data_IF_926004771831
#
_entry.id   IF_926004771831
#
_cell.length_a   1.000
_cell.length_b   1.000
_cell.length_c   1.000
_cell.angle_alpha   90.00
_cell.angle_beta   90.00
_cell.angle_gamma   90.00
#
_symmetry.space_group_name_H-M   'P 1'
#
loop_
_entity.id
_entity.type
_entity.pdbx_description
1 polymer ?
#
# COMPACT_ATOMS: atom_id res chain seq x y z
N UNK A 1 -14.85 10.23 20.93
CA UNK A 1 -13.80 9.77 20.76
C UNK A 1 -13.42 8.63 19.69
N UNK A 2 -12.56 8.74 19.06
CA UNK A 2 -12.35 7.64 17.95
C UNK A 2 -12.37 6.18 18.49
N UNK A 3 -13.06 5.38 17.35
CA UNK A 3 -13.31 4.14 18.28
C UNK A 3 -12.79 3.00 17.01
N UNK A 4 -12.57 1.33 17.02
CA UNK A 4 -12.17 1.10 16.37
C UNK A 4 -13.01 0.88 14.98
N UNK A 5 -14.40 0.62 15.11
CA UNK A 5 -15.24 0.94 13.95
C UNK A 5 -15.01 2.75 13.10
N UNK A 6 -15.20 3.31 13.92
CA UNK A 6 -14.41 5.16 12.88
C UNK A 6 -13.25 4.51 12.11
N UNK A 7 -11.98 3.91 12.79
CA UNK A 7 -11.30 3.44 12.08
C UNK A 7 -10.49 2.84 10.90
N UNK A 8 -11.78 1.85 10.97
CA UNK A 8 -11.84 0.61 9.84
C UNK A 8 -13.48 1.83 8.66
N UNK A 9 -13.90 2.41 9.54
CA UNK A 9 -14.92 3.17 8.52
C UNK A 9 -13.78 4.44 7.58
N UNK A 10 -13.10 4.88 8.19
CA UNK A 10 -11.63 5.95 7.46
C UNK A 10 -10.95 5.27 7.21
N UNK A 11 -10.18 4.23 7.45
CA UNK A 11 -9.36 2.94 5.75
C UNK A 11 -10.38 3.13 4.92
N UNK A 12 -11.56 2.41 5.05
CA UNK A 12 -12.50 2.51 3.93
C UNK A 12 -12.78 3.64 3.07
N UNK A 13 -12.28 4.85 3.83
CA UNK A 13 -13.25 5.97 2.74
C UNK A 13 -11.55 6.63 1.72
N UNK A 14 -10.36 6.17 2.20
CA UNK A 14 -9.47 6.89 1.64
C UNK A 14 -9.44 7.12 0.01
N UNK A 15 -10.34 6.48 -0.88
CA UNK A 15 -10.70 6.51 -2.29
C UNK A 15 -11.48 7.68 -2.64
N UNK A 16 -12.11 8.45 -1.50
CA UNK A 16 -13.25 9.61 -1.81
C UNK A 16 -13.14 10.81 -1.31
N UNK A 17 -11.85 10.76 -0.74
CA UNK A 17 -11.53 11.60 0.23
C UNK A 17 -10.56 12.91 -0.07
N UNK A 18 -10.04 12.41 -1.18
CA UNK A 18 -9.03 13.39 -2.10
C UNK A 18 -8.62 12.85 -3.26
N UNK A 19 -8.21 13.72 -4.39
CA UNK A 19 -8.10 13.58 -5.75
C UNK A 19 -6.15 13.79 -5.87
N UNK A 20 -5.99 15.25 -5.26
CA UNK A 20 -4.60 14.83 -5.34
C UNK A 20 -3.59 14.84 -3.80
N UNK A 21 -2.65 14.48 -3.98
CA UNK A 21 -1.49 14.31 -2.79
C UNK A 21 -0.37 14.59 -3.05
N UNK A 22 0.71 15.68 -2.39
CA UNK A 22 1.82 15.93 -2.61
C UNK A 22 2.06 15.14 -1.03
N UNK A 23 3.74 14.28 -1.20
CA UNK A 23 4.25 13.76 0.23
C UNK A 23 5.40 13.59 0.53
N UNK A 24 6.06 13.37 1.34
CA UNK A 24 7.23 12.83 1.61
C UNK A 24 6.86 11.22 2.09
N UNK A 25 7.96 10.55 1.61
CA UNK A 25 7.58 8.72 2.10
C UNK A 25 9.34 8.51 2.37
N UNK A 26 9.33 8.01 3.65
CA UNK A 26 10.56 7.43 4.34
C UNK A 26 9.78 6.21 4.32
N UNK A 27 10.52 5.19 3.33
CA UNK A 27 10.65 3.41 3.66
C UNK A 27 11.34 2.84 4.81
N UNK A 28 10.91 2.74 6.16
CA UNK A 28 11.77 1.95 7.19
C UNK A 28 12.51 0.55 7.13
N UNK A 29 11.69 -0.54 5.71
CA UNK A 29 12.20 -1.43 5.64
C UNK A 29 14.12 -1.65 5.31
N UNK A 30 14.50 -2.51 5.67
CA UNK A 30 16.27 -2.94 4.78
C UNK A 30 16.47 -2.39 4.09
N UNK A 31 15.83 -2.97 2.85
CA UNK A 31 15.99 -2.52 1.04
C UNK A 31 14.80 -1.19 0.87
N UNK A 32 15.07 -0.39 1.52
CA UNK A 32 14.40 0.89 1.21
C UNK A 32 14.93 1.44 0.16
N UNK A 33 14.98 2.31 -0.54
CA UNK A 33 15.71 3.33 -1.12
C UNK A 33 15.37 4.42 -0.57
N UNK A 34 16.22 5.55 -0.53
CA UNK A 34 16.02 7.01 -0.08
C UNK A 34 15.10 7.34 0.18
N UNK A 35 14.69 8.28 1.02
CA UNK A 35 13.37 9.13 1.29
C UNK A 35 13.21 9.56 -0.02
N UNK A 36 11.73 9.94 -0.25
CA UNK A 36 11.03 9.90 -1.59
C UNK A 36 10.22 11.42 -2.05
N UNK A 37 9.30 12.22 -2.27
CA UNK A 37 8.78 13.23 -2.51
C UNK A 37 7.81 13.05 -3.97
N UNK A 38 6.54 13.24 -3.70
CA UNK A 38 5.85 12.51 -4.92
C UNK A 38 4.63 13.52 -5.23
N UNK A 39 3.91 13.68 -6.26
CA UNK A 39 2.84 13.95 -6.33
C UNK A 39 2.29 12.65 -7.51
N UNK A 40 1.24 13.13 -6.54
CA UNK A 40 0.22 12.11 -7.12
C UNK A 40 -1.24 12.95 -7.72
N UNK A 41 -1.85 12.55 -8.40
CA UNK A 41 -3.04 13.44 -8.91
C UNK A 41 -3.68 11.88 -9.50
N UNK A 42 -4.94 11.26 -8.75
CA UNK A 42 -5.63 10.39 -9.36
C UNK A 42 -6.69 10.86 -10.45
N UNK A 43 -7.18 10.17 -11.19
CA UNK A 43 -7.14 8.30 -11.07
C UNK A 43 -5.32 7.93 -11.60
N UNK A 44 -4.85 8.64 -11.91
CA UNK A 44 -3.77 8.05 -13.40
C UNK A 44 -2.88 8.59 -13.30
N UNK A 45 -1.86 9.55 -12.54
CA UNK A 45 -0.82 9.98 -12.63
C UNK A 45 -0.10 10.18 -11.15
N UNK A 46 1.57 9.87 -11.09
CA UNK A 46 2.04 9.99 -10.36
C UNK A 46 3.46 10.43 -10.76
N UNK A 47 3.87 11.43 -10.11
CA UNK A 47 5.65 11.98 -10.03
C UNK A 47 6.41 11.15 -8.69
N UNK A 48 7.49 10.97 -9.04
CA UNK A 48 8.84 10.47 -7.99
C UNK A 48 9.84 10.57 -8.30
N UNK A 49 10.21 11.87 -6.57
CA UNK A 49 11.53 12.24 -6.80
C UNK A 49 12.24 11.92 -5.90
N UNK A 50 13.72 12.09 -5.77
CA UNK A 50 14.45 12.07 -4.64
C UNK A 50 14.39 13.37 -3.78
N UNK A 51 14.51 13.53 -2.63
CA UNK A 51 13.97 14.66 -1.37
C UNK A 51 15.18 15.94 -2.43
N UNK A 52 15.97 15.79 -3.16
CA UNK A 52 17.66 16.61 -3.56
C UNK A 52 16.86 16.98 -5.28
N UNK A 53 15.57 16.41 -5.66
CA UNK A 53 14.51 16.70 -7.25
C UNK A 53 15.09 16.24 -7.96
N UNK A 54 15.43 14.83 -8.20
CA UNK A 54 16.36 14.07 -9.32
C UNK A 54 15.36 13.34 -9.23
N UNK A 55 14.28 13.79 -10.58
CA UNK A 55 13.53 12.47 -11.40
C UNK A 55 13.70 11.29 -11.05
N UNK A 56 13.23 10.29 -10.02
CA UNK A 56 13.36 8.67 -10.34
C UNK A 56 12.29 8.53 -11.48
N UNK A 57 11.04 8.39 -10.97
CA UNK A 57 9.82 7.92 -12.35
C UNK A 57 8.44 8.98 -12.63
N UNK A 58 8.36 9.31 -13.83
CA UNK A 58 6.67 9.39 -13.36
C UNK A 58 6.08 8.06 -14.04
N UNK A 59 4.57 7.46 -13.53
CA UNK A 59 3.89 6.41 -13.90
C UNK A 59 2.57 7.13 -14.07
N UNK A 60 1.98 7.19 -15.30
CA UNK A 60 0.62 6.94 -15.77
C UNK A 60 -0.05 5.65 -16.34
N UNK A 61 -0.78 5.37 -15.22
CA UNK A 61 -1.89 3.94 -15.42
C UNK A 61 -2.93 4.14 -16.67
N UNK A 62 -3.34 3.18 -17.32
CA UNK A 62 -4.71 3.35 -17.94
C UNK A 62 -5.53 2.65 -17.12
N UNK A 63 -6.90 2.98 -17.25
CA UNK A 63 -8.07 1.89 -16.40
C UNK A 63 -7.88 0.93 -16.91
N UNK A 64 -8.40 0.42 -15.52
CA UNK A 64 -8.31 -1.10 -15.43
C UNK A 64 -9.12 -1.81 -16.45
N UNK A 65 -8.72 -2.70 -16.98
CA UNK A 65 -9.61 -3.79 -17.91
C UNK A 65 -10.15 -5.14 -17.43
N UNK A 66 -11.48 -5.61 -17.03
CA UNK A 66 -11.62 -6.78 -16.69
C UNK A 66 -12.21 -7.41 -17.48
N UNK A 67 -12.29 -9.04 -17.86
CA UNK A 67 -13.21 -9.73 -18.56
C UNK A 67 -14.45 -10.23 -17.66
N UNK A 68 -15.75 -9.86 -18.15
CA UNK A 68 -16.74 -10.52 -17.98
C UNK A 68 -17.24 -11.55 -18.30
N UNK A 69 -17.34 -12.57 -17.28
CA UNK A 69 -17.78 -14.20 -18.21
C UNK A 69 -19.34 -14.38 -17.62
N UNK A 70 -19.96 -14.23 -18.97
CA UNK A 70 -21.76 -14.88 -18.45
C UNK A 70 -22.10 -15.98 -19.67
N UNK A 71 -23.27 -16.63 -19.15
CA UNK A 71 -23.75 -17.50 -20.44
C UNK A 71 -23.38 -17.31 -21.73
N UNK A 72 -23.51 -16.13 -22.14
CA UNK A 72 -23.87 -15.26 -24.02
C UNK A 72 -22.26 -16.12 -24.47
N UNK A 73 -21.39 -15.44 -23.49
CA UNK A 73 -19.52 -15.61 -23.87
C UNK A 73 -18.92 -14.49 -22.59
N UNK A 74 -17.85 -13.95 -22.90
CA UNK A 74 -16.92 -13.11 -22.62
C UNK A 74 -16.54 -11.73 -22.79
N UNK A 75 -16.38 -10.80 -22.68
CA UNK A 75 -16.36 -9.32 -22.87
C UNK A 75 -15.77 -8.70 -21.96
N UNK A 76 -15.13 -8.30 -22.80
CA UNK A 76 -14.03 -6.70 -21.76
C UNK A 76 -14.60 -5.96 -21.26
N UNK A 77 -14.55 -5.12 -20.47
CA UNK A 77 -15.16 -3.97 -20.09
C UNK A 77 -14.02 -3.37 -19.10
N UNK A 78 -14.02 -1.58 -18.84
CA UNK A 78 -13.31 -1.01 -18.02
C UNK A 78 -14.11 -1.05 -16.85
N UNK A 79 -13.17 -1.14 -15.64
CA UNK A 79 -13.81 -0.70 -14.42
C UNK A 79 -13.57 0.77 -14.20
N UNK A 80 -15.23 1.06 -13.38
CA UNK A 80 -14.96 2.51 -13.37
C UNK A 80 -14.05 3.12 -11.71
N UNK A 81 -14.03 4.04 -11.89
CA UNK A 81 -13.42 4.93 -10.59
C UNK A 81 -14.26 5.36 -9.73
N UNK A 82 -13.61 5.19 -8.37
CA UNK A 82 -14.35 5.73 -7.20
C UNK A 82 -15.18 7.03 -7.47
N UNK A 83 -14.56 8.22 -8.50
CA UNK A 83 -15.30 9.45 -8.83
C UNK A 83 -16.32 9.28 -9.86
N UNK A 84 -16.45 8.20 -10.59
CA UNK A 84 -17.35 7.89 -11.63
C UNK A 84 -18.68 6.96 -11.28
N UNK A 85 -18.73 6.60 -10.04
CA UNK A 85 -19.93 5.57 -9.34
C UNK A 85 -20.57 6.83 -8.42
N UNK A 86 -21.66 5.95 -8.40
CA UNK A 86 -22.57 6.31 -6.86
C UNK A 86 -21.63 6.73 -6.02
N UNK A 87 -21.89 7.73 -4.87
CA UNK A 87 -21.46 7.73 -3.56
C UNK A 87 -21.87 6.19 -3.19
N UNK A 88 -20.79 5.76 -1.97
CA UNK A 88 -20.73 4.48 -1.06
C UNK A 88 -21.95 4.59 -0.47
N UNK A 89 -21.80 3.85 -0.01
CA UNK A 89 -22.60 3.66 1.61
C UNK A 89 -22.68 4.43 2.50
N UNK A 90 -22.52 5.84 3.14
CA UNK A 90 -22.21 6.10 3.90
C UNK A 90 -22.64 6.06 5.59
N UNK A 91 -21.66 5.96 6.89
CA UNK A 91 -22.30 6.56 8.27
C UNK A 91 -22.80 7.72 8.28
N UNK A 92 -23.74 7.84 9.33
CA UNK A 92 -23.65 9.56 9.85
C UNK A 92 -22.58 10.10 10.14
N UNK A 93 -21.79 9.76 10.10
CA UNK A 93 -20.62 10.68 10.97
C UNK A 93 -19.70 11.25 9.66
N UNK A 94 -19.95 10.17 8.14
CA UNK A 94 -20.06 10.83 6.86
C UNK A 94 -18.73 10.28 6.34
N UNK A 95 -18.05 8.74 7.21
CA UNK A 95 -17.82 7.34 6.46
C UNK A 95 -18.06 7.01 6.05
N UNK A 96 -16.59 5.98 5.31
CA UNK A 96 -17.87 4.77 4.15
C UNK A 96 -18.05 3.45 5.24
N UNK A 97 -19.30 3.41 4.79
CA UNK A 97 -19.76 2.00 5.90
C UNK A 97 -19.56 0.79 5.28
N UNK A 98 -20.06 1.08 3.78
CA UNK A 98 -19.74 0.12 2.71
C UNK A 98 -18.75 0.12 1.54
N UNK A 99 -18.13 -0.34 0.92
CA UNK A 99 -17.24 0.11 -0.53
C UNK A 99 -18.10 -0.80 -1.25
N UNK A 100 -18.51 -0.60 -2.73
CA UNK A 100 -18.83 -0.95 -3.75
C UNK A 100 -17.66 -2.45 -4.00
N UNK A 101 -18.02 -3.80 -4.64
CA UNK A 101 -17.47 -4.67 -4.49
C UNK A 101 -15.81 -3.99 -5.79
N UNK A 102 -14.96 -4.62 -5.30
CA UNK A 102 -13.42 -4.53 -6.00
C UNK A 102 -13.89 -5.18 -7.84
N UNK A 103 -14.76 -6.02 -8.12
CA UNK A 103 -14.80 -6.08 -9.09
C UNK A 103 -15.80 -4.78 -10.05
N UNK A 104 -15.91 -3.85 -9.44
CA UNK A 104 -16.88 -3.58 -9.70
C UNK A 104 -16.35 -1.65 -9.64
N UNK A 105 -15.34 -1.51 -9.13
CA UNK A 105 -14.40 -0.94 -8.96
C UNK A 105 -13.28 -0.48 -9.22
N UNK A 106 -12.38 0.15 -9.75
CA UNK A 106 -11.11 0.30 -9.79
C UNK A 106 -10.54 0.94 -8.78
N UNK A 107 -10.57 0.88 -7.24
CA UNK A 107 -9.88 1.81 -6.37
C UNK A 107 -8.45 2.25 -6.58
N UNK A 108 -7.28 1.39 -7.18
CA UNK A 108 -6.21 1.66 -7.10
C UNK A 108 -5.89 2.79 -7.63
N UNK A 109 -4.34 3.55 -6.44
CA UNK A 109 -3.62 4.76 -6.84
C UNK A 109 -2.86 4.27 -7.94
N UNK A 110 -2.23 5.13 -8.80
CA UNK A 110 -1.00 4.84 -9.56
C UNK A 110 0.72 4.84 -8.82
N UNK A 111 0.71 3.32 -8.99
CA UNK A 111 1.32 2.59 -8.59
C UNK A 111 3.31 3.31 -8.46
N UNK A 112 4.13 3.37 -7.60
CA UNK A 112 5.42 3.66 -7.72
C UNK A 112 5.97 2.03 -6.53
N UNK A 113 7.16 1.69 -7.46
CA UNK A 113 7.30 0.29 -6.70
C UNK A 113 6.78 -1.10 -6.55
N UNK A 114 5.71 -1.02 -5.64
CA UNK A 114 5.02 -2.10 -5.49
C UNK A 114 4.10 -2.17 -4.71
N UNK A 115 2.80 -3.06 -4.13
CA UNK A 115 1.50 -3.17 -3.94
C UNK A 115 1.22 -1.86 -2.47
N UNK A 116 2.52 -2.02 -1.81
CA UNK A 116 2.38 -1.35 -0.41
C UNK A 116 2.50 0.27 -0.54
N UNK A 117 2.65 0.59 -1.95
CA UNK A 117 2.40 1.96 -2.48
C UNK A 117 1.58 2.26 -2.13
N UNK A 118 0.23 1.25 -3.16
CA UNK A 118 -1.22 1.65 -3.12
C UNK A 118 -2.26 1.07 -2.13
N UNK A 119 -1.30 0.34 -0.53
CA UNK A 119 -2.02 -0.41 0.62
C UNK A 119 -1.74 0.94 1.24
N UNK A 120 -1.07 1.85 1.52
CA UNK A 120 -0.68 3.29 2.09
C UNK A 120 -1.79 4.09 1.68
N UNK A 121 -1.62 4.21 0.52
CA UNK A 121 -2.80 5.26 -0.08
C UNK A 121 -4.06 4.74 0.03
N UNK A 122 -4.69 3.23 -0.20
CA UNK A 122 -5.73 3.00 0.06
C UNK A 122 -5.93 2.14 0.87
N UNK A 123 -6.01 2.21 2.64
CA UNK A 123 -5.69 1.37 3.37
C UNK A 123 -6.48 0.15 4.14
N UNK A 124 -7.26 -0.06 2.91
CA UNK A 124 -8.75 -0.74 3.36
C UNK A 124 -8.34 -2.39 3.57
N UNK A 125 -7.49 -3.10 3.71
CA UNK A 125 -6.94 -3.92 4.09
C UNK A 125 -6.88 -3.58 6.04
N UNK A 126 -6.97 -2.90 6.54
CA UNK A 126 -7.13 -2.15 8.07
C UNK A 126 -8.69 -2.65 8.34
N UNK A 127 -9.31 -2.08 7.48
CA UNK A 127 -10.87 -2.52 7.68
C UNK A 127 -11.50 -3.58 8.26
N UNK A 128 -10.85 -4.36 7.64
CA UNK A 128 -11.21 -6.21 7.47
C UNK A 128 -9.97 -6.94 8.00
N UNK A 129 -10.18 -8.15 8.53
CA UNK A 129 -9.29 -9.12 8.62
C UNK A 129 -8.24 -8.92 10.19
N UNK A 130 -8.28 -7.78 10.88
CA UNK A 130 -7.36 -7.30 11.93
C UNK A 130 -8.39 -6.77 13.07
N UNK A 131 -7.55 -6.89 14.00
CA UNK A 131 -8.21 -6.17 15.53
C UNK A 131 -7.03 -5.09 15.79
N UNK A 132 -8.27 -4.13 15.86
CA UNK A 132 -8.20 -2.66 16.34
C UNK A 132 -7.90 -2.56 17.40
N UNK A 133 -6.56 -1.86 17.96
CA UNK A 133 -6.66 -1.57 19.80
C UNK A 133 -7.38 -0.38 19.87
N UNK A 134 -6.73 0.30 21.17
CA UNK A 134 -7.53 1.85 21.37
C UNK A 134 -7.20 2.81 21.05
N UNK A 135 -7.82 3.18 19.88
CA UNK A 135 -7.58 3.91 19.03
C UNK A 135 -7.55 5.28 19.70
N UNK A 136 -6.49 6.11 19.24
CA UNK A 136 -6.02 7.64 19.58
C UNK A 136 -6.15 8.90 19.34
N UNK A 137 -7.03 9.69 19.30
CA UNK A 137 -6.43 10.81 18.59
C UNK A 137 -5.04 11.54 18.37
N UNK A 138 -4.55 12.12 17.59
CA UNK A 138 -3.41 12.48 17.71
C UNK A 138 -2.68 13.56 16.82
N UNK A 139 -1.31 13.80 16.29
CA UNK A 139 -0.71 14.20 14.91
C UNK A 139 -0.16 13.87 14.59
N UNK A 140 0.45 13.73 13.05
CA UNK A 140 1.22 13.20 12.57
C UNK A 140 2.08 14.47 11.06
N UNK A 141 2.84 15.13 11.39
CA UNK A 141 3.36 15.75 10.17
C UNK A 141 2.61 17.28 10.61
N UNK A 142 2.19 17.46 11.57
CA UNK A 142 1.35 18.80 11.65
C UNK A 142 -0.30 18.60 11.65
N UNK A 143 -0.52 17.62 10.89
CA UNK A 143 -1.85 16.98 11.03
C UNK A 143 -2.55 16.41 11.94
N UNK A 144 -4.04 16.10 11.95
CA UNK A 144 -4.75 15.50 12.62
C UNK A 144 -4.86 13.88 12.51
N UNK A 145 -3.94 13.60 13.13
CA UNK A 145 -4.42 11.56 12.96
C UNK A 145 -4.72 10.71 14.10
N UNK A 146 -5.37 9.46 13.64
CA UNK A 146 -5.64 8.68 14.58
C UNK A 146 -4.85 7.38 14.71
N UNK A 147 -4.10 7.29 15.83
CA UNK A 147 -3.06 6.17 15.88
C UNK A 147 -4.07 4.67 16.73
N UNK A 148 -3.51 3.37 16.31
CA UNK A 148 -4.06 2.33 17.11
C UNK A 148 -2.76 1.18 16.63
N UNK A 149 -2.80 0.30 17.79
CA UNK A 149 -2.09 -1.19 17.59
C UNK A 149 -2.69 -1.80 16.82
N UNK A 150 -2.56 -2.69 15.79
CA UNK A 150 -3.27 -3.26 15.03
C UNK A 150 -2.35 -4.78 15.31
N UNK A 151 -3.55 -5.78 14.80
CA UNK A 151 -2.73 -7.42 15.01
C UNK A 151 -3.85 -7.89 13.86
N UNK A 152 -2.80 -8.72 12.69
CA UNK A 152 -3.59 -9.42 11.49
C UNK A 152 -3.99 -10.64 12.03
N UNK A 153 -5.41 -11.00 11.71
CA UNK A 153 -5.79 -12.23 11.62
C UNK A 153 -5.67 -13.24 10.98
N UNK A 154 -6.65 -14.66 10.52
CA UNK A 154 -5.91 -15.50 9.93
C UNK A 154 -7.40 -14.88 8.75
N UNK A 155 -8.13 -13.68 9.15
CA UNK A 155 -9.04 -13.11 7.87
C UNK A 155 -8.37 -12.08 7.23
N UNK A 156 -6.98 -11.68 7.61
CA UNK A 156 -6.05 -10.50 7.16
C UNK A 156 -5.89 -10.52 5.61
N UNK A 157 -6.80 -9.92 4.26
CA UNK A 157 -6.55 -10.14 3.33
C UNK A 157 -5.44 -8.86 2.40
N UNK A 158 -4.60 -8.66 2.56
CA UNK A 158 -3.31 -7.72 2.11
C UNK A 158 -3.80 -7.67 0.64
N UNK A 159 -3.86 -6.14 0.17
CA UNK A 159 -3.45 -6.02 -0.95
C UNK A 159 -2.74 -6.56 -2.11
N UNK A 160 -1.86 -6.92 -1.23
CA UNK A 160 -0.55 -8.33 -2.43
C UNK A 160 0.18 -9.28 -1.18
N UNK A 161 0.21 -10.30 -1.31
CA UNK A 161 1.02 -11.31 -0.30
C UNK A 161 2.40 -10.65 -0.37
N UNK A 162 3.38 -10.37 -1.43
CA UNK A 162 4.70 -9.70 -1.29
C UNK A 162 5.38 -8.01 -0.36
N UNK A 163 4.16 -7.85 -0.61
CA UNK A 163 4.06 -6.57 -0.33
C UNK A 163 3.27 -6.13 0.59
N UNK A 164 2.81 -6.67 1.60
CA UNK A 164 1.27 -6.63 2.75
C UNK A 164 1.88 -4.93 3.69
N UNK A 165 0.70 -4.16 3.35
CA UNK A 165 0.74 -3.26 4.72
C UNK A 165 1.20 -3.79 6.50
N UNK A 166 0.64 -4.63 6.92
CA UNK A 166 0.67 -5.09 7.52
C UNK A 166 1.77 -6.77 7.47
N UNK A 167 2.83 -6.81 8.30
CA UNK A 167 3.39 -8.41 8.12
C UNK A 167 2.81 -9.39 8.87
N UNK A 168 2.46 -10.55 8.28
CA UNK A 168 1.90 -11.80 8.84
C UNK A 168 2.57 -12.88 7.98
N UNK A 169 2.48 -14.02 9.27
CA UNK A 169 2.96 -15.35 9.10
C UNK A 169 1.81 -16.16 8.28
N UNK A 170 0.88 -15.80 8.09
CA UNK A 170 -0.37 -16.67 7.52
C UNK A 170 0.20 -16.18 5.81
N UNK A 171 0.06 -15.03 5.89
CA UNK A 171 0.44 -14.16 4.52
C UNK A 171 1.86 -14.39 3.86
N UNK A 172 3.04 -14.51 4.60
CA UNK A 172 4.17 -14.74 4.04
C UNK A 172 4.17 -16.26 3.89
N UNK A 173 3.68 -17.11 4.47
CA UNK A 173 3.79 -18.62 3.94
C UNK A 173 2.99 -18.71 2.97
N UNK A 174 1.67 -18.22 2.73
CA UNK A 174 0.90 -18.19 1.85
C UNK A 174 1.42 -17.38 0.21
N UNK A 175 2.61 -17.00 0.53
CA UNK A 175 3.06 -16.11 -1.11
C UNK A 175 4.77 -16.90 -0.96
N UNK A 176 5.21 -17.33 0.00
CA UNK A 176 6.68 -17.48 -0.01
C UNK A 176 6.74 -18.94 0.76
N UNK A 177 6.00 -19.75 0.91
CA UNK A 177 6.88 -20.63 1.53
C UNK A 177 7.21 -21.01 3.12
N UNK A 178 6.56 -22.25 4.20
CA UNK A 178 6.74 -22.19 5.51
C UNK A 178 8.43 -21.60 5.26
N UNK A 179 9.15 -22.05 4.89
CA UNK A 179 10.59 -21.88 4.81
C UNK A 179 11.36 -20.70 4.58
N UNK A 180 10.77 -19.80 4.06
CA UNK A 180 10.96 -18.86 3.31
C UNK A 180 12.14 -17.81 4.67
N UNK A 181 11.34 -17.86 5.97
CA UNK A 181 11.45 -17.29 6.69
C UNK A 181 11.81 -18.21 8.26
N UNK A 182 12.53 -19.30 8.04
CA UNK A 182 13.01 -20.10 9.13
C UNK A 182 13.39 -19.48 10.27
N UNK A 183 13.12 -19.24 11.20
CA UNK A 183 14.06 -18.84 12.38
C UNK A 183 13.57 -17.44 12.87
N UNK A 184 12.57 -16.97 12.07
CA UNK A 184 12.12 -15.17 12.17
C UNK A 184 10.95 -15.58 13.19
N UNK A 185 10.98 -14.47 13.72
CA UNK A 185 10.02 -14.49 14.66
C UNK A 185 8.55 -13.45 14.42
N UNK A 186 8.00 -13.90 14.32
CA UNK A 186 6.68 -12.81 13.14
C UNK A 186 6.44 -11.73 14.29
N UNK A 187 5.84 -10.42 13.85
CA UNK A 187 5.60 -9.36 14.87
C UNK A 187 4.00 -9.91 15.31
N UNK A 188 3.69 -9.59 16.38
CA UNK A 188 2.54 -9.90 17.15
C UNK A 188 1.50 -8.20 17.67
N UNK A 189 1.82 -6.89 16.95
CA UNK A 189 1.80 -6.21 17.14
C UNK A 189 2.58 -5.25 16.22
N UNK A 190 1.58 -4.35 15.77
CA UNK A 190 1.95 -3.37 14.63
C UNK A 190 1.75 -1.90 14.73
N UNK A 191 1.68 -0.66 15.11
CA UNK A 191 1.37 0.80 15.06
C UNK A 191 0.97 1.16 13.70
N UNK A 192 0.03 1.74 13.83
CA UNK A 192 -0.92 2.36 12.80
C UNK A 192 -1.18 4.06 12.85
N UNK A 193 -0.86 4.79 12.14
CA UNK A 193 -1.72 5.82 12.03
C UNK A 193 -2.02 6.55 10.62
N UNK A 194 -3.22 6.68 10.52
CA UNK A 194 -4.53 7.27 9.36
C UNK A 194 -4.52 8.71 9.84
N UNK A 195 -4.46 9.26 8.77
CA UNK A 195 -4.53 10.86 8.64
C UNK A 195 -6.38 10.63 8.14
N UNK A 196 -6.81 11.74 9.47
CA UNK A 196 -8.26 12.10 9.43
C UNK A 196 -9.00 12.49 8.50
N UNK A 197 -8.34 13.65 7.75
CA UNK A 197 -8.68 13.98 6.62
C UNK A 197 -8.82 13.38 5.33
N UNK A 198 -7.53 12.44 5.11
CA UNK A 198 -7.39 12.15 3.59
C UNK A 198 -7.75 10.58 4.12
N UNK A 199 -7.64 9.44 4.99
CA UNK A 199 -8.10 8.37 5.48
C UNK A 199 -6.33 7.32 4.96
N UNK A 200 -5.41 8.26 4.68
CA UNK A 200 -4.21 7.24 4.05
C UNK A 200 -3.53 6.65 5.57
N UNK A 201 -2.53 5.94 5.34
CA UNK A 201 -2.09 5.68 6.22
C UNK A 201 -0.67 6.10 6.14
N UNK A 202 0.03 7.09 7.19
CA UNK A 202 0.76 7.96 7.29
C UNK A 202 1.47 7.22 7.60
N UNK A 203 2.04 6.15 8.64
CA UNK A 203 2.62 5.88 9.23
C UNK A 203 1.94 4.13 9.71
N UNK A 204 3.36 3.32 9.51
CA UNK A 204 3.67 1.72 10.26
C UNK A 204 4.65 1.82 10.92
N UNK A 205 4.52 1.04 11.96
CA UNK A 205 5.77 0.14 12.58
C UNK A 205 5.26 -0.77 13.55
N UNK A 206 6.52 -2.02 13.08
CA UNK A 206 6.36 -2.94 13.51
C UNK A 206 6.91 -3.48 15.05
N UNK A 207 6.28 -3.48 15.87
CA UNK A 207 6.32 -3.38 17.38
C UNK A 207 7.49 -4.28 17.84
N UNK A 208 7.32 -5.29 17.49
CA UNK A 208 8.05 -6.84 18.24
C UNK A 208 8.62 -8.11 17.06
N UNK A 209 9.44 -8.59 17.46
CA UNK A 209 10.05 -9.31 16.49
C UNK A 209 10.98 -9.14 15.67
N UNK A 210 11.72 -10.06 14.60
CA UNK A 210 12.84 -10.21 13.84
C UNK A 210 12.65 -8.62 13.32
N UNK A 211 11.35 -8.26 12.89
CA UNK A 211 11.23 -6.81 11.72
C UNK A 211 10.93 -5.73 12.47
N UNK A 212 11.02 -5.66 13.98
CA UNK A 212 10.63 -4.19 14.78
C UNK A 212 11.63 -2.78 14.13
N UNK A 213 10.49 -2.00 14.32
CA UNK A 213 10.97 -1.04 13.89
C UNK A 213 11.10 -0.93 11.87
N UNK A 214 10.20 -1.37 11.72
CA UNK A 214 10.11 -1.52 9.88
C UNK A 214 8.64 -1.31 9.83
N UNK A 215 8.37 -0.38 9.12
CA UNK A 215 7.50 0.12 8.27
C UNK A 215 7.81 1.22 7.37
N UNK A 216 6.76 2.35 7.28
CA UNK A 216 6.74 3.85 6.68
C UNK A 216 6.25 4.94 7.40
N UNK A 217 6.89 6.32 6.85
CA UNK A 217 6.79 7.73 7.63
C UNK A 217 6.37 8.48 6.15
N UNK A 218 4.92 8.84 6.38
CA UNK A 218 4.35 9.64 5.51
C UNK A 218 4.02 11.17 5.75
N UNK A 219 4.85 11.74 5.25
CA UNK A 219 4.15 13.15 5.73
C UNK A 219 3.68 14.08 4.65
N UNK A 220 2.07 14.12 4.97
CA UNK A 220 1.43 14.56 3.70
C UNK A 220 1.58 16.14 3.74
N UNK A 221 2.14 16.96 2.67
CA UNK A 221 2.42 18.16 2.60
C UNK A 221 1.20 18.87 2.29
N UNK A 222 0.93 18.41 1.07
CA UNK A 222 -0.78 19.13 0.81
C UNK A 222 -1.75 17.97 -0.15
N UNK A 223 -3.24 18.56 0.51
CA UNK A 223 -4.07 17.85 -0.35
C UNK A 223 -5.42 18.64 -1.17
N UNK A 224 -5.44 18.01 -2.12
CA UNK A 224 -6.52 18.30 -3.20
C UNK A 224 -5.82 19.94 -3.90
N UNK A 225 -4.23 19.78 -3.87
CA UNK A 225 -3.38 21.17 -4.39
C UNK A 225 -3.83 21.19 -5.87
N UNK A 226 -4.10 22.11 -7.28
CA UNK A 226 -4.08 22.17 -8.13
C UNK A 226 -2.48 21.49 -8.89
N UNK A 227 -2.98 20.16 -9.51
CA UNK A 227 -1.64 19.95 -10.17
C UNK A 227 -1.60 19.53 -11.93
N UNK A 228 -0.99 20.94 -12.17
CA UNK A 228 -1.24 20.89 -13.97
C UNK A 228 -0.30 19.75 -14.95
N UNK A 229 -0.31 19.12 -15.97
CA UNK A 229 -0.41 18.20 -16.48
C UNK A 229 1.27 18.90 -17.22
N UNK A 230 1.69 19.40 -16.70
CA UNK A 230 3.21 20.04 -17.14
C UNK A 230 4.36 19.78 -15.71
N UNK A 231 3.27 19.65 -14.45
CA UNK A 231 3.74 18.34 -13.36
C UNK A 231 4.78 17.27 -14.16
N UNK A 232 3.47 16.71 -14.57
CA UNK A 232 3.77 15.11 -14.99
C UNK A 232 4.64 14.73 -16.04
N UNK A 233 5.13 16.00 -17.05
CA UNK A 233 5.39 15.65 -18.12
C UNK A 233 5.24 14.65 -19.31
N UNK A 234 5.61 15.35 -20.46
CA UNK A 234 5.62 13.77 -21.17
C UNK A 234 5.99 12.28 -20.81
N UNK A 235 5.63 11.19 -21.20
CA UNK A 235 5.96 10.11 -21.00
C UNK A 235 6.95 9.75 -22.00
N UNK A 236 8.40 9.57 -20.96
CA UNK A 236 9.29 9.56 -22.20
C UNK A 236 9.35 7.94 -21.97
N UNK A 237 9.19 7.56 -23.23
CA UNK A 237 8.86 5.95 -23.44
C UNK A 237 10.40 5.53 -22.96
N UNK A 238 10.02 4.05 -22.12
CA UNK A 238 11.09 3.28 -21.42
C UNK A 238 12.19 3.19 -22.14
N UNK A 239 13.68 3.88 -21.84
CA UNK A 239 14.86 2.89 -22.20
C UNK A 239 14.80 1.64 -21.70
N UNK A 240 14.67 0.46 -22.44
CA UNK A 240 14.62 -1.12 -21.74
C UNK A 240 15.95 -0.65 -20.70
N UNK A 241 15.37 -1.61 -19.07
CA UNK A 241 15.53 -1.59 -18.16
C UNK A 241 16.32 -3.33 -18.48
N UNK A 242 17.27 -3.25 -18.91
CA UNK A 242 18.43 -4.50 -19.64
C UNK A 242 17.78 -5.74 -18.30
N UNK A 243 17.60 -6.92 -18.73
CA UNK A 243 17.86 -7.90 -17.45
C UNK A 243 18.59 -7.90 -16.30
N UNK A 244 17.27 -7.96 -15.18
CA UNK A 244 18.13 -7.87 -13.81
C UNK A 244 18.27 -9.23 -13.78
N UNK A 245 20.27 -8.85 -13.47
CA UNK A 245 21.38 -9.80 -12.89
C UNK A 245 21.05 -10.68 -11.97
N UNK A 246 19.88 -11.53 -11.98
CA UNK A 246 20.27 -12.44 -11.03
C UNK A 246 21.22 -12.96 -10.47
N UNK A 247 21.39 -12.19 -9.14
CA UNK A 247 22.45 -13.21 -8.23
C UNK A 247 22.53 -14.28 -7.51
N UNK A 248 22.74 -15.43 -8.67
CA UNK A 248 22.76 -16.59 -8.12
C UNK A 248 23.73 -16.77 -6.91
N UNK A 249 23.17 -16.91 -5.76
CA UNK A 249 24.18 -17.45 -4.39
C UNK A 249 24.78 -18.43 -4.81
N UNK A 250 25.95 -18.40 -4.40
CA UNK A 250 26.94 -19.78 -4.79
C UNK A 250 26.84 -20.10 -3.15
N UNK A 251 26.30 -21.41 -3.21
CA UNK A 251 26.37 -22.42 -2.40
C UNK A 251 27.00 -23.32 -3.19
N UNK A 252 28.63 -23.06 -3.05
CA UNK A 252 29.46 -24.01 -3.25
C UNK A 252 29.46 -25.61 -2.54
N UNK A 253 28.61 -26.54 -3.32
CA UNK A 253 28.87 -28.21 -2.81
C UNK A 253 30.11 -28.63 -1.83
N UNK A 254 30.28 -28.67 -0.66
CA UNK A 254 30.97 -29.99 -0.07
C UNK A 254 30.80 -30.82 -0.71
N UNK A 255 31.85 -31.31 -1.62
CA UNK A 255 32.03 -32.81 -2.37
C UNK A 255 32.29 -33.45 -1.44
N UNK A 256 31.53 -34.33 -1.55
CA UNK A 256 31.72 -36.00 -0.76
C UNK A 256 32.42 -36.32 -1.53
N UNK A 257 33.55 -36.84 -0.94
CA UNK A 257 34.90 -37.87 -1.39
C UNK A 257 34.73 -39.15 -0.25
N UNK A 258 34.16 -40.08 -0.61
CA UNK A 258 34.48 -41.02 -0.23
C UNK A 258 35.32 -41.88 -1.37
N UNK A 259 35.86 -43.18 -1.29
CA UNK A 259 36.47 -43.96 0.46
C UNK A 259 37.85 -44.64 -0.15
N UNK A 260 38.26 -44.98 0.88
CA UNK A 260 39.59 -45.84 0.92
C UNK A 260 39.79 -46.52 2.08
N UNK A 261 39.83 -47.33 2.71
CA UNK A 261 40.00 -49.12 3.42
C UNK A 261 38.74 -49.05 4.98
#
# INVERSE_FOLDING_TARGET
MPDADAFRALARSSPWRWSTLRFTLHDRRERAGGPVRAWLRRPDVVRVETLDGQLLQVVRESPRRVTVLSSDGGYETELPRPGNVPEPELRPDGLVARRPGESDVSYDAPMYQDYRWVAMLDPVELADGVVVGTVTGGQHAGRPAWEAVVRTTPGYEPRCGCCSLLRSREIDVLEWGADAFAGATYPTRQAVRLDVATGVCVWTEVLDGTWAGNGHDLCIEAVDEPMADALFGESRPRRGVGPVQRLAASLRAVRRTGPCQ
#
